data_IF_049969592859
#
_entry.id   IF_049969592859
#
_cell.length_a   1.000
_cell.length_b   1.000
_cell.length_c   1.000
_cell.angle_alpha   90.00
_cell.angle_beta   90.00
_cell.angle_gamma   90.00
#
_symmetry.space_group_name_H-M   'P 1'
#
loop_
_entity.id
_entity.type
_entity.pdbx_description
1 polymer ?
#
# COMPACT_ATOMS: atom_id res chain seq x y z
N UNK A 1 -58.96 -21.60 -11.29
CA UNK A 1 -57.33 -22.19 -11.87
C UNK A 1 -56.54 -20.53 -10.97
N UNK A 2 -56.35 -21.27 -9.94
CA UNK A 2 -55.37 -20.61 -9.03
C UNK A 2 -54.11 -21.15 -9.16
N UNK A 3 -52.80 -20.40 -9.55
CA UNK A 3 -51.70 -20.92 -9.41
C UNK A 3 -50.59 -19.90 -10.03
N UNK A 4 -49.48 -19.89 -9.10
CA UNK A 4 -48.25 -19.94 -8.74
C UNK A 4 -47.18 -18.51 -9.26
N UNK A 5 -47.22 -17.56 -7.98
CA UNK A 5 -46.21 -16.62 -7.94
C UNK A 5 -46.01 -17.05 -6.64
N UNK A 6 -44.90 -17.63 -6.55
CA UNK A 6 -43.83 -18.18 -6.00
C UNK A 6 -42.60 -18.00 -6.56
N UNK A 7 -41.55 -18.01 -5.56
CA UNK A 7 -39.61 -17.94 -5.81
C UNK A 7 -39.07 -17.10 -6.86
N UNK A 8 -38.85 -15.54 -6.35
CA UNK A 8 -37.57 -15.03 -6.58
C UNK A 8 -37.38 -14.63 -5.15
N UNK A 9 -37.26 -14.86 -4.41
CA UNK A 9 -36.75 -13.95 -3.18
C UNK A 9 -35.29 -15.40 -3.20
N UNK A 10 -34.69 -14.48 -3.98
CA UNK A 10 -33.06 -14.38 -3.22
C UNK A 10 -32.82 -13.50 -2.08
N UNK A 11 -32.76 -14.27 -0.99
CA UNK A 11 -32.40 -14.11 0.02
C UNK A 11 -30.80 -13.98 -0.54
N UNK A 12 -30.19 -13.17 -1.05
CA UNK A 12 -28.42 -13.00 -0.50
C UNK A 12 -28.30 -12.53 0.73
N UNK A 13 -28.09 -13.40 1.42
CA UNK A 13 -27.20 -13.28 2.85
C UNK A 13 -26.57 -11.82 3.09
N UNK A 14 -27.13 -11.29 3.73
CA UNK A 14 -26.80 -10.02 4.01
C UNK A 14 -25.32 -9.81 4.40
N UNK A 15 -24.58 -11.08 5.38
CA UNK A 15 -23.56 -11.31 5.63
C UNK A 15 -22.49 -10.73 5.13
N UNK A 16 -22.74 -11.64 3.65
CA UNK A 16 -21.91 -11.09 2.60
C UNK A 16 -21.16 -9.72 2.19
N UNK A 17 -22.43 -8.44 2.92
CA UNK A 17 -22.06 -6.91 2.42
C UNK A 17 -21.39 -6.45 3.60
N UNK A 18 -20.71 -7.15 4.60
CA UNK A 18 -20.41 -5.94 6.19
C UNK A 18 -19.10 -6.09 5.90
N UNK A 19 -18.95 -4.92 5.79
CA UNK A 19 -17.61 -3.80 5.85
C UNK A 19 -16.68 -5.24 6.83
N UNK A 20 -17.30 -5.47 7.94
CA UNK A 20 -16.38 -6.14 8.96
C UNK A 20 -16.20 -7.27 8.26
N UNK A 21 -16.56 -7.94 7.35
CA UNK A 21 -16.21 -9.64 7.23
C UNK A 21 -14.86 -9.61 6.45
N UNK A 22 -14.68 -8.65 5.83
CA UNK A 22 -13.09 -8.20 5.09
C UNK A 22 -11.94 -7.70 5.61
N UNK A 23 -12.52 -6.07 6.75
CA UNK A 23 -11.92 -5.89 7.41
C UNK A 23 -11.06 -5.63 8.68
N UNK A 24 -11.24 -7.30 8.96
CA UNK A 24 -11.03 -7.67 9.70
C UNK A 24 -9.99 -7.51 10.82
N UNK A 25 -9.98 -7.33 12.47
CA UNK A 25 -9.29 -7.26 13.52
C UNK A 25 -7.60 -7.56 12.83
N UNK A 26 -7.47 -8.65 12.25
CA UNK A 26 -5.98 -9.41 11.66
C UNK A 26 -5.57 -8.60 10.17
N UNK A 27 -6.73 -8.24 9.55
CA UNK A 27 -5.84 -7.79 8.47
C UNK A 27 -5.68 -6.63 8.96
N UNK A 28 -5.72 -5.89 9.56
CA UNK A 28 -5.52 -4.37 10.05
C UNK A 28 -4.45 -4.16 11.05
N UNK A 29 -3.85 -5.41 11.87
CA UNK A 29 -2.44 -5.84 12.55
C UNK A 29 -1.68 -6.18 11.71
N UNK A 30 -2.18 -7.26 10.53
CA UNK A 30 -1.09 -7.33 9.76
C UNK A 30 -0.26 -6.11 8.88
N UNK A 31 -1.45 -5.67 8.45
CA UNK A 31 -0.82 -3.81 7.68
C UNK A 31 0.07 -3.13 8.83
N UNK A 32 -0.68 -3.16 10.00
CA UNK A 32 0.24 -2.39 10.76
C UNK A 32 1.63 -2.40 11.03
N UNK A 33 2.05 -4.22 10.98
CA UNK A 33 3.18 -4.95 10.90
C UNK A 33 3.63 -4.34 9.93
N UNK A 34 3.33 -4.49 8.66
CA UNK A 34 4.05 -4.36 7.60
C UNK A 34 4.47 -2.88 7.40
N UNK A 35 3.24 -2.29 7.53
CA UNK A 35 3.70 -0.22 7.92
C UNK A 35 4.74 0.06 8.96
N UNK A 36 5.14 -0.67 10.39
CA UNK A 36 5.95 -0.41 11.13
C UNK A 36 7.60 -1.13 10.28
N UNK A 37 7.64 -2.04 9.59
CA UNK A 37 8.62 -2.42 8.16
C UNK A 37 8.78 -1.21 7.26
N UNK A 38 7.66 -0.11 6.62
CA UNK A 38 7.55 0.57 6.16
C UNK A 38 8.18 1.50 6.77
N UNK A 39 8.07 2.39 7.87
CA UNK A 39 8.47 3.74 8.92
C UNK A 39 9.61 2.89 9.31
N UNK A 40 10.42 2.08 9.44
CA UNK A 40 11.70 1.88 9.82
C UNK A 40 13.04 2.40 8.70
N UNK A 41 12.63 1.54 7.37
CA UNK A 41 13.11 1.53 6.35
C UNK A 41 13.22 3.21 5.44
N UNK A 42 12.15 3.90 5.92
CA UNK A 42 11.75 5.35 5.91
C UNK A 42 12.68 5.90 6.41
N UNK A 43 12.96 5.86 8.28
CA UNK A 43 14.13 6.32 9.40
C UNK A 43 15.32 5.88 8.67
N UNK A 44 15.65 4.63 8.33
CA UNK A 44 16.97 4.40 8.21
C UNK A 44 17.67 5.01 6.73
N UNK A 45 16.43 5.21 6.01
CA UNK A 45 17.37 5.98 4.34
C UNK A 45 17.31 7.36 4.94
N UNK A 46 15.90 8.04 5.83
CA UNK A 46 16.68 9.23 6.21
C UNK A 46 17.72 9.92 6.85
N UNK A 47 18.36 8.60 7.68
CA UNK A 47 19.65 8.98 8.56
C UNK A 47 21.03 8.40 7.80
N UNK A 48 20.46 7.74 6.46
CA UNK A 48 21.90 7.44 5.41
C UNK A 48 22.02 8.76 4.87
N UNK A 49 21.38 9.51 5.06
CA UNK A 49 21.39 11.08 3.83
C UNK A 49 21.81 10.69 2.75
N UNK A 50 21.37 9.70 1.48
CA UNK A 50 21.11 9.23 0.39
C UNK A 50 20.92 10.74 -0.62
N UNK A 51 21.87 11.22 -1.39
CA UNK A 51 21.84 12.38 -2.43
C UNK A 51 21.38 11.33 -3.85
N UNK A 52 20.30 12.34 -4.57
CA UNK A 52 19.83 13.12 -4.14
C UNK A 52 18.32 13.02 -3.43
N UNK A 53 18.22 13.27 -2.52
CA UNK A 53 17.37 13.28 -1.07
C UNK A 53 15.90 14.06 -1.89
N UNK A 54 14.90 12.92 -1.42
CA UNK A 54 13.56 13.34 -1.84
C UNK A 54 13.12 14.58 -0.59
N UNK A 55 12.59 15.79 -0.87
CA UNK A 55 11.80 16.28 -0.27
C UNK A 55 11.14 16.15 1.12
N UNK A 56 10.50 15.08 0.84
CA UNK A 56 9.82 14.18 2.32
C UNK A 56 11.19 13.33 3.11
N UNK A 57 12.31 13.14 2.93
CA UNK A 57 13.43 12.79 3.59
C UNK A 57 14.11 14.32 4.52
N UNK A 58 14.27 15.22 3.28
CA UNK A 58 14.91 16.04 3.87
C UNK A 58 14.22 17.59 4.89
N UNK A 59 12.84 17.93 4.42
CA UNK A 59 12.42 18.70 4.98
C UNK A 59 11.46 18.07 6.55
N UNK A 60 11.79 16.57 6.46
CA UNK A 60 10.95 16.21 7.83
C UNK A 60 12.15 15.20 7.95
N UNK A 61 13.02 15.48 8.12
CA UNK A 61 14.42 15.20 8.85
C UNK A 61 14.67 14.64 10.04
N UNK A 62 14.45 15.69 11.30
CA UNK A 62 13.89 15.66 12.66
C UNK A 62 12.99 14.51 12.80
N UNK A 63 12.36 14.54 11.97
CA UNK A 63 10.78 14.05 12.70
C UNK A 63 11.24 12.60 12.47
N UNK A 64 12.15 12.33 11.50
CA UNK A 64 12.09 10.56 11.11
C UNK A 64 12.98 10.32 11.73
N UNK A 65 14.15 10.92 12.59
CA UNK A 65 15.14 10.75 13.40
C UNK A 65 15.12 10.55 14.60
N UNK A 66 13.74 11.36 15.53
CA UNK A 66 13.09 11.60 16.79
C UNK A 66 11.97 10.54 16.72
N UNK A 67 11.46 9.96 15.50
CA UNK A 67 10.27 8.98 15.69
C UNK A 67 10.78 7.78 16.47
N UNK A 68 10.27 7.44 17.91
CA UNK A 68 10.46 6.15 18.15
C UNK A 68 9.72 5.18 18.49
N UNK A 69 10.10 4.03 18.93
CA UNK A 69 8.65 3.01 18.36
C UNK A 69 7.63 2.87 18.91
N UNK A 70 7.44 3.67 19.94
CA UNK A 70 6.25 3.84 20.05
C UNK A 70 5.14 4.81 19.28
N UNK A 71 6.02 5.70 18.69
CA UNK A 71 5.06 6.33 17.79
C UNK A 71 5.02 6.08 16.21
N UNK A 72 6.25 5.15 16.43
CA UNK A 72 6.47 4.42 14.96
C UNK A 72 5.01 3.27 14.81
N UNK A 73 5.13 2.39 15.78
CA UNK A 73 3.91 1.70 16.13
C UNK A 73 2.35 2.39 15.75
N UNK A 74 2.28 3.98 16.44
CA UNK A 74 0.88 4.84 16.62
C UNK A 74 0.75 4.84 14.99
N UNK A 75 1.93 5.59 14.34
CA UNK A 75 1.82 5.66 13.25
C UNK A 75 1.58 4.86 12.06
N UNK A 76 1.97 3.25 12.27
CA UNK A 76 1.68 2.20 11.68
C UNK A 76 0.62 1.86 11.67
N UNK A 77 -0.26 2.42 12.84
CA UNK A 77 -1.61 1.87 12.20
C UNK A 77 -3.00 2.50 11.70
N UNK A 78 -2.23 2.83 10.47
CA UNK A 78 -3.19 3.46 8.88
C UNK A 78 -4.10 2.30 8.44
N UNK A 79 -5.19 2.32 8.00
CA UNK A 79 -5.89 1.68 7.48
C UNK A 79 -5.44 1.25 5.90
N UNK A 80 -4.16 2.07 5.70
CA UNK A 80 -3.78 1.87 4.41
C UNK A 80 -2.35 1.49 4.54
N UNK A 81 -1.55 0.93 3.29
CA UNK A 81 -0.33 0.34 3.53
C UNK A 81 0.47 2.06 2.88
N UNK A 82 1.60 2.07 3.71
CA UNK A 82 2.44 3.42 3.67
C UNK A 82 3.54 3.78 2.82
N UNK A 83 3.91 2.69 1.97
CA UNK A 83 4.65 2.75 0.95
C UNK A 83 3.25 2.08 -0.24
N UNK A 84 4.22 2.39 -1.57
CA UNK A 84 3.39 1.91 -2.90
C UNK A 84 4.73 1.00 -3.98
N UNK A 85 4.43 -0.27 -4.65
CA UNK A 85 5.22 -1.02 -5.09
C UNK A 85 4.45 -1.14 -6.17
N UNK A 86 3.91 0.05 -7.04
CA UNK A 86 3.48 0.52 -8.53
C UNK A 86 2.34 -0.07 -8.53
N UNK A 87 1.13 -0.17 -7.51
CA UNK A 87 -0.01 -1.17 -7.11
C UNK A 87 -1.07 -0.56 -8.14
N UNK A 88 -1.06 0.59 -8.45
CA UNK A 88 -1.58 0.93 -9.58
C UNK A 88 -1.42 1.14 -10.84
N UNK A 89 0.21 0.98 -11.57
CA UNK A 89 0.67 0.22 -13.04
C UNK A 89 0.54 -1.25 -13.06
N UNK A 90 -0.76 -1.81 -13.56
CA UNK A 90 -0.84 -3.25 -13.62
C UNK A 90 -0.11 -3.85 -14.77
N UNK A 91 0.60 -2.76 -15.76
CA UNK A 91 2.14 -3.70 -16.73
C UNK A 91 2.74 -3.94 -15.67
N UNK A 92 3.65 -3.31 -14.74
CA UNK A 92 4.75 -4.09 -14.11
C UNK A 92 4.60 -5.13 -12.80
N UNK A 93 2.68 -5.48 -13.19
CA UNK A 93 2.64 -7.10 -12.56
C UNK A 93 2.24 -7.93 -13.69
N UNK A 94 2.19 -7.46 -15.20
CA UNK A 94 1.48 -8.61 -16.00
C UNK A 94 1.94 -9.55 -16.28
N UNK A 95 2.28 -10.92 -16.36
CA UNK A 95 2.78 -11.85 -16.79
C UNK A 95 3.87 -11.46 -17.81
N UNK A 96 5.20 -12.58 -17.50
CA UNK A 96 6.44 -11.82 -18.57
C UNK A 96 6.12 -11.91 -19.59
N UNK A 97 5.56 -12.52 -20.69
CA UNK A 97 4.93 -13.06 -21.91
C UNK A 97 4.56 -11.77 -22.37
N UNK A 98 3.68 -10.77 -21.37
CA UNK A 98 2.93 -9.55 -22.11
C UNK A 98 4.07 -8.76 -21.41
N UNK A 99 5.06 -8.40 -20.97
CA UNK A 99 6.10 -7.74 -20.09
C UNK A 99 6.99 -7.40 -21.30
N UNK A 100 8.04 -8.57 -21.07
CA UNK A 100 9.11 -8.29 -22.92
C UNK A 100 8.68 -7.79 -24.15
N UNK A 101 7.50 -7.53 -24.39
CA UNK A 101 7.23 -6.66 -25.43
C UNK A 101 6.92 -5.28 -25.17
N UNK A 102 6.56 -5.00 -24.32
CA UNK A 102 6.77 -3.36 -23.75
C UNK A 102 7.75 -2.75 -23.04
N UNK A 103 8.65 -3.75 -22.12
CA UNK A 103 9.93 -3.39 -21.60
C UNK A 103 10.74 -2.77 -22.56
N UNK A 104 10.96 -3.16 -23.99
CA UNK A 104 11.53 -2.63 -24.69
C UNK A 104 11.32 -1.18 -25.90
N UNK A 105 9.64 -0.91 -25.35
CA UNK A 105 8.99 0.42 -25.61
C UNK A 105 9.34 1.44 -24.74
N UNK A 106 9.09 0.98 -23.21
CA UNK A 106 9.22 2.24 -22.42
C UNK A 106 10.39 2.27 -21.17
N UNK A 107 11.43 1.40 -21.10
CA UNK A 107 11.51 1.23 -19.82
C UNK A 107 12.63 3.13 -19.62
N UNK A 108 12.00 3.88 -19.29
CA UNK A 108 12.67 4.79 -18.81
C UNK A 108 12.92 4.21 -17.07
N UNK A 109 14.29 4.53 -16.87
CA UNK A 109 14.94 4.04 -15.15
C UNK A 109 14.17 4.54 -14.12
N UNK A 110 13.33 3.86 -13.70
CA UNK A 110 12.83 4.77 -12.73
C UNK A 110 13.46 4.60 -11.53
N UNK A 111 13.81 6.05 -11.30
CA UNK A 111 15.30 6.20 -9.84
C UNK A 111 14.72 5.63 -8.72
N UNK A 112 15.51 4.85 -7.93
CA UNK A 112 15.30 4.03 -6.62
C UNK A 112 15.10 5.10 -5.21
N UNK A 113 14.17 5.43 -4.82
CA UNK A 113 13.50 6.15 -3.56
C UNK A 113 15.05 5.58 -2.50
N UNK A 114 14.35 4.56 -2.47
CA UNK A 114 15.48 3.78 -1.31
C UNK A 114 16.87 3.12 -2.06
N UNK A 115 17.40 3.68 -1.31
CA UNK A 115 18.93 2.84 -1.73
C UNK A 115 19.62 2.72 -0.02
N UNK A 116 19.16 2.10 0.47
CA UNK A 116 19.71 0.97 1.17
C UNK A 116 19.28 -0.29 1.34
N UNK A 117 19.97 -1.34 1.74
CA UNK A 117 19.39 -2.85 1.21
C UNK A 117 18.67 -3.03 2.22
N UNK A 118 17.85 -2.73 2.87
CA UNK A 118 16.83 -3.32 3.50
C UNK A 118 15.82 -3.13 2.91
N UNK A 119 15.63 -2.21 1.86
CA UNK A 119 14.67 -1.81 0.82
C UNK A 119 14.07 -3.12 0.27
N UNK A 120 15.31 -4.24 -0.39
CA UNK A 120 14.67 -5.47 -1.29
C UNK A 120 14.06 -6.23 0.04
N UNK A 121 14.49 -6.43 1.40
CA UNK A 121 13.51 -7.08 2.25
C UNK A 121 12.10 -6.68 2.47
N UNK A 122 12.15 -5.14 2.48
CA UNK A 122 10.19 -4.69 2.98
C UNK A 122 9.87 -4.84 1.38
N UNK A 123 10.35 -4.60 0.01
CA UNK A 123 9.57 -4.96 -0.79
C UNK A 123 9.22 -6.27 -0.82
N UNK A 124 9.92 -7.27 -0.48
CA UNK A 124 9.23 -8.66 -0.53
C UNK A 124 8.24 -8.76 0.39
N UNK A 125 8.09 -8.28 1.39
CA UNK A 125 7.22 -8.19 3.02
C UNK A 125 6.03 -7.88 2.30
N UNK A 126 6.24 -6.27 1.15
CA UNK A 126 5.22 -5.62 1.28
C UNK A 126 4.49 -6.26 -0.39
N UNK A 127 5.21 -7.20 -1.28
CA UNK A 127 5.01 -7.97 -2.19
C UNK A 127 4.10 -9.09 -1.40
N UNK A 128 4.46 -9.79 -0.84
CA UNK A 128 4.43 -10.83 -0.28
C UNK A 128 2.76 -10.49 0.61
N UNK A 129 2.21 -9.87 1.38
CA UNK A 129 1.58 -9.29 1.76
C UNK A 129 0.27 -9.16 1.25
N UNK A 130 0.77 -8.32 0.00
CA UNK A 130 0.08 -7.82 -1.28
C UNK A 130 -0.99 -8.74 -2.22
N UNK A 131 0.50 -9.99 -2.33
CA UNK A 131 -0.07 -11.50 -3.35
C UNK A 131 -1.21 -12.15 -2.14
N UNK A 132 -0.84 -12.51 -0.31
CA UNK A 132 -2.14 -12.92 0.14
C UNK A 132 -3.26 -12.36 0.33
N UNK A 133 -2.84 -10.91 0.18
CA UNK A 133 -4.88 -10.37 0.32
C UNK A 133 -4.91 -10.26 -1.13
N UNK A 134 -4.29 -9.78 -2.04
CA UNK A 134 -5.43 -10.02 -3.40
C UNK A 134 -5.87 -11.35 -3.78
N UNK A 135 -4.97 -12.37 -3.21
CA UNK A 135 -5.42 -13.80 -3.18
C UNK A 135 -6.77 -14.29 -2.76
N UNK A 136 -6.42 -13.89 -1.51
CA UNK A 136 -7.65 -13.93 -0.42
C UNK A 136 -8.97 -13.26 -0.61
N UNK A 137 -8.77 -11.84 -0.96
CA UNK A 137 -9.76 -10.94 -0.45
C UNK A 137 -9.28 -10.11 -1.10
N UNK A 138 -9.88 -9.67 -2.35
CA UNK A 138 -9.34 -8.33 -3.50
C UNK A 138 -9.89 -6.89 -3.63
N UNK A 139 -10.96 -6.76 -2.73
CA UNK A 139 -11.78 -5.85 -2.48
C UNK A 139 -10.57 -5.32 -1.22
N UNK A 140 -10.27 -6.45 -0.47
CA UNK A 140 -9.04 -5.69 0.51
C UNK A 140 -8.05 -4.95 0.34
N UNK A 141 -7.20 -5.89 -0.63
CA UNK A 141 -6.22 -5.25 -1.45
C UNK A 141 -6.03 -3.93 -2.43
N UNK A 142 -7.51 -3.81 -2.54
CA UNK A 142 -7.88 -2.36 -3.48
C UNK A 142 -7.95 -1.23 -2.61
N UNK A 143 -8.45 -1.76 -1.66
CA UNK A 143 -9.03 -0.36 -0.62
C UNK A 143 -7.48 -0.14 0.34
N UNK A 144 -7.47 -0.89 0.90
CA UNK A 144 -6.11 -1.04 2.00
C UNK A 144 -4.77 -0.68 0.86
N UNK A 145 -4.59 -1.38 -0.24
CA UNK A 145 -3.19 -1.09 -1.05
C UNK A 145 -3.38 0.01 -2.15
N UNK A 146 -4.52 0.37 -2.32
CA UNK A 146 -4.73 1.42 -3.54
C UNK A 146 -4.65 0.65 -4.61
N UNK A 147 -4.53 -0.82 -4.79
CA UNK A 147 -4.34 -1.29 -5.81
C UNK A 147 -5.45 -1.01 -7.13
N UNK A 148 -5.01 -1.07 -8.30
CA UNK A 148 -6.38 -1.02 -9.67
C UNK A 148 -6.57 -2.69 -9.53
N UNK A 149 -7.78 -2.74 -10.43
CA UNK A 149 -8.33 -3.94 -10.66
C UNK A 149 -7.74 -4.70 -10.91
N UNK A 150 -6.98 -4.60 -12.07
CA UNK A 150 -5.72 -5.22 -12.49
C UNK A 150 -4.80 -5.69 -12.11
N UNK A 151 -4.78 -4.91 -11.29
CA UNK A 151 -3.59 -5.23 -10.37
C UNK A 151 -3.22 -6.11 -9.62
N UNK A 152 -4.72 -5.87 -8.80
CA UNK A 152 -5.11 -6.82 -7.61
C UNK A 152 -5.48 -8.43 -8.15
N UNK A 153 -5.97 -8.29 -9.40
CA UNK A 153 -5.77 -9.20 -10.59
C UNK A 153 -4.97 -10.38 -10.84
N UNK A 154 -3.80 -9.54 -11.62
CA UNK A 154 -2.77 -9.84 -11.81
C UNK A 154 -1.44 -10.88 -10.73
N UNK A 155 -1.71 -9.77 -9.69
CA UNK A 155 -0.83 -10.40 -8.21
C UNK A 155 -1.58 -11.44 -7.49
N UNK A 156 -3.08 -11.35 -7.48
CA UNK A 156 -4.22 -12.15 -6.71
C UNK A 156 -4.03 -13.67 -7.33
N UNK A 157 -3.39 -13.74 -8.93
CA UNK A 157 -3.57 -14.88 -9.59
C UNK A 157 -2.21 -15.61 -9.85
N UNK A 158 -1.15 -14.82 -9.42
CA UNK A 158 -0.09 -15.37 -9.85
C UNK A 158 1.01 -16.12 -8.64
N UNK A 159 1.68 -16.92 -9.29
CA UNK A 159 2.58 -17.63 -7.74
C UNK A 159 3.55 -16.94 -7.17
N UNK A 160 3.58 -17.17 -5.44
CA UNK A 160 4.26 -17.03 -5.31
C UNK A 160 5.21 -16.75 -5.02
N UNK A 161 6.21 -17.64 -5.86
CA UNK A 161 7.29 -17.51 -6.53
C UNK A 161 7.32 -16.67 -7.59
N UNK A 162 6.57 -16.17 -8.55
CA UNK A 162 6.96 -15.29 -9.42
C UNK A 162 6.69 -13.65 -8.50
N UNK A 163 5.79 -13.61 -7.64
CA UNK A 163 5.85 -12.49 -6.88
C UNK A 163 7.45 -12.60 -6.28
N UNK A 164 7.86 -13.22 -5.75
CA UNK A 164 9.35 -12.96 -4.83
C UNK A 164 10.27 -13.02 -5.63
N UNK A 165 10.11 -13.35 -6.87
CA UNK A 165 11.11 -13.11 -8.53
C UNK A 165 11.01 -11.36 -8.75
N UNK A 166 9.84 -11.07 -8.77
CA UNK A 166 9.62 -9.83 -9.24
C UNK A 166 9.66 -8.94 -7.91
N UNK A 167 9.27 -9.06 -6.55
CA UNK A 167 10.01 -8.14 -5.39
C UNK A 167 11.65 -7.93 -5.46
N UNK A 168 12.67 -9.18 -5.70
CA UNK A 168 13.89 -8.97 -5.96
C UNK A 168 14.32 -8.04 -7.14
N UNK A 169 14.11 -8.47 -8.10
CA UNK A 169 14.37 -7.69 -9.35
C UNK A 169 14.11 -6.30 -8.91
N UNK A 170 13.27 -5.69 -8.42
CA UNK A 170 11.91 -4.65 -8.77
C UNK A 170 12.39 -3.86 -7.30
N UNK A 171 13.22 -3.50 -6.41
CA UNK A 171 12.91 -3.43 -4.99
C UNK A 171 13.04 -1.45 -5.24
N UNK A 172 13.37 -0.71 -6.36
CA UNK A 172 13.34 0.37 -6.68
C UNK A 172 11.22 0.77 -7.65
N UNK A 173 10.87 0.07 -7.49
CA UNK A 173 9.58 0.12 -7.23
C UNK A 173 9.07 0.94 -6.19
N UNK A 174 9.44 0.56 -5.00
CA UNK A 174 9.20 0.89 -3.59
C UNK A 174 9.25 2.10 -3.50
N UNK A 175 7.96 3.00 -3.19
CA UNK A 175 8.05 4.20 -2.98
C UNK A 175 7.28 4.63 -1.69
N UNK A 176 7.21 6.05 -0.73
CA UNK A 176 6.42 6.26 -0.12
C UNK A 176 5.28 6.99 -1.03
N UNK A 177 3.90 6.79 -0.57
CA UNK A 177 3.00 7.05 -1.11
C UNK A 177 3.26 8.44 -0.64
N UNK A 178 2.49 9.54 -1.80
CA UNK A 178 2.40 10.89 -1.46
C UNK A 178 3.80 11.46 -1.13
N UNK A 179 4.66 10.74 -1.69
CA UNK A 179 6.23 11.17 -1.25
C UNK A 179 6.59 12.75 -1.49
N UNK A 180 5.32 13.48 -2.95
CA UNK A 180 5.34 14.68 -3.31
C UNK A 180 4.56 15.44 -2.19
N UNK A 181 3.98 15.25 -1.38
CA UNK A 181 2.66 15.62 -0.17
C UNK A 181 3.11 15.77 1.21
N UNK A 182 4.58 16.17 1.43
CA UNK A 182 5.27 16.35 2.87
C UNK A 182 4.43 16.38 4.04
N UNK A 183 3.64 17.44 3.71
CA UNK A 183 2.21 17.54 4.85
C UNK A 183 1.56 16.78 5.56
N UNK A 184 1.22 15.86 4.67
CA UNK A 184 0.58 14.41 5.07
C UNK A 184 1.13 13.94 5.65
N UNK A 185 2.43 13.65 5.48
CA UNK A 185 3.61 12.99 6.41
C UNK A 185 4.09 13.73 7.62
N UNK A 186 3.98 14.80 7.56
CA UNK A 186 4.26 15.87 8.71
C UNK A 186 3.25 15.79 9.36
N UNK A 187 2.02 15.83 9.14
CA UNK A 187 0.70 15.56 10.38
C UNK A 187 0.47 14.50 10.61
N UNK A 188 0.70 13.36 10.04
CA UNK A 188 1.25 11.57 10.24
C UNK A 188 2.27 11.42 11.70
N UNK A 189 3.48 12.42 11.07
CA UNK A 189 4.37 11.86 12.29
C UNK A 189 4.31 12.61 13.45
N UNK A 190 3.72 14.26 13.25
CA UNK A 190 4.39 14.56 14.44
C UNK A 190 2.75 14.15 15.50
N UNK A 191 1.70 13.74 14.65
CA UNK A 191 0.78 12.99 15.57
C UNK A 191 0.68 11.92 16.32
N UNK A 192 1.53 11.30 15.28
CA UNK A 192 2.41 10.22 15.96
C UNK A 192 2.91 10.24 17.15
N UNK A 193 3.99 11.31 17.31
CA UNK A 193 4.42 11.62 17.98
C UNK A 193 4.13 12.24 19.48
N UNK A 194 3.20 13.05 19.17
CA UNK A 194 2.09 13.69 20.27
C UNK A 194 1.99 12.37 21.41
N UNK A 195 1.19 11.80 20.55
CA UNK A 195 0.29 10.45 21.13
C UNK A 195 -1.26 11.12 20.96
N UNK A 196 -1.42 12.31 20.71
CA UNK A 196 -3.08 12.89 20.54
C UNK A 196 -3.85 11.66 19.73
N UNK A 197 -4.51 10.68 20.39
CA UNK A 197 -5.57 9.74 19.72
C UNK A 197 -6.71 10.40 18.25
N UNK A 198 -6.81 11.34 18.61
CA UNK A 198 -8.24 12.66 17.90
C UNK A 198 -7.22 12.76 16.73
N UNK A 199 -6.31 13.45 17.16
CA UNK A 199 -5.19 14.16 15.89
C UNK A 199 -4.73 13.07 15.13
N UNK A 200 -4.30 11.93 15.50
CA UNK A 200 -3.81 11.13 14.69
C UNK A 200 -5.21 10.27 13.80
N UNK A 201 -6.54 9.97 14.76
CA UNK A 201 -7.57 9.58 13.70
C UNK A 201 -7.79 10.39 12.53
N UNK A 202 -7.63 11.57 12.68
CA UNK A 202 -8.07 12.64 11.65
C UNK A 202 -7.17 12.58 10.38
N UNK A 203 -5.44 12.19 10.96
CA UNK A 203 -4.99 12.24 9.83
C UNK A 203 -4.63 10.46 9.22
N UNK A 204 -5.34 9.84 10.04
CA UNK A 204 -5.94 8.50 9.33
C UNK A 204 -6.76 8.82 8.26
N UNK A 205 -7.90 9.32 8.81
CA UNK A 205 -9.31 9.88 7.28
C UNK A 205 -8.76 10.47 6.63
N UNK A 206 -7.80 11.40 6.58
CA UNK A 206 -6.95 11.76 5.52
C UNK A 206 -6.55 11.47 4.46
N UNK A 207 -6.08 10.32 4.76
CA UNK A 207 -4.94 9.43 3.95
C UNK A 207 -5.84 8.20 3.44
N UNK A 208 -6.95 8.09 4.22
CA UNK A 208 -8.27 7.16 2.99
C UNK A 208 -9.13 7.94 2.05
N UNK A 209 -9.18 9.17 2.44
CA UNK A 209 -9.65 10.75 1.43
C UNK A 209 -8.82 10.31 0.16
N UNK A 210 -7.37 10.49 0.47
CA UNK A 210 -6.38 10.87 0.17
C UNK A 210 -6.02 9.71 -1.77
N UNK A 211 -6.50 8.25 -0.38
CA UNK A 211 -5.87 7.17 -1.38
C UNK A 211 -7.38 6.80 -2.47
N UNK A 212 -8.32 7.08 -2.19
CA UNK A 212 -10.05 6.97 -2.58
C UNK A 212 -9.80 8.24 -3.43
N UNK A 213 -9.13 9.26 -3.57
CA UNK A 213 -9.23 10.23 -4.82
C UNK A 213 -8.30 9.86 -5.74
N UNK A 214 -7.22 9.29 -5.22
CA UNK A 214 -6.24 8.80 -6.14
C UNK A 214 -6.34 7.69 -7.21
N UNK A 215 -7.01 6.80 -6.61
CA UNK A 215 -8.40 5.76 -7.18
C UNK A 215 -9.00 6.24 -8.11
N UNK A 216 -9.76 7.32 -8.04
CA UNK A 216 -10.91 7.82 -8.92
C UNK A 216 -10.07 8.11 -10.04
N UNK A 217 -9.04 9.12 -10.01
CA UNK A 217 -8.17 9.66 -11.28
C UNK A 217 -7.67 8.46 -11.75
N UNK A 218 -7.19 7.46 -11.13
CA UNK A 218 -6.38 6.96 -12.00
C UNK A 218 -7.52 5.98 -13.17
N UNK A 219 -8.92 5.87 -12.77
CA UNK A 219 -9.85 5.69 -13.92
C UNK A 219 -10.40 6.76 -14.95
N UNK A 220 -9.86 7.32 -14.96
CA UNK A 220 -10.18 8.37 -15.73
C UNK A 220 -9.51 8.43 -16.76
N UNK A 221 -8.00 8.13 -16.58
CA UNK A 221 -6.96 8.02 -17.50
C UNK A 221 -7.11 6.71 -18.69
#
# INVERSE_FOLDING_TARGET
MSQQRDALSGDGDPALWSPRAWLGPQTLEALAEVNEQCLELLCEQAQAGARPAAPLLTELRALWIELDSAARRRAARCPYLLLDAGFTAPQRWAPAATREVRDQACAEPVAAFFTVPRASAVMRLVTTYAWHLASSQSAAARVLLGMSASCAQHIGTATLGYVSRLAEGHAQWLQPRWADRVMVWRDLLSTAASGEQAALERSRIRGIQLLAADARASRIM
#
